data_IF_001820879071
#
_entry.id   IF_001820879071
#
_cell.length_a   1.000
_cell.length_b   1.000
_cell.length_c   1.000
_cell.angle_alpha   90.00
_cell.angle_beta   90.00
_cell.angle_gamma   90.00
#
_symmetry.space_group_name_H-M   'P 1'
#
loop_
_entity.id
_entity.type
_entity.pdbx_description
1 polymer ?
#
# COMPACT_ATOMS: atom_id res chain seq x y z
N UNK A 1 15.59 -16.76 43.20
CA UNK A 1 15.30 -15.07 42.90
C UNK A 1 16.04 -14.62 41.84
N UNK A 2 17.15 -15.06 41.33
CA UNK A 2 17.90 -14.79 40.06
C UNK A 2 16.95 -14.85 38.64
N UNK A 3 16.48 -16.20 38.90
CA UNK A 3 15.76 -16.70 37.59
C UNK A 3 14.31 -15.93 37.88
N UNK A 4 14.01 -14.95 38.18
CA UNK A 4 12.48 -14.37 38.67
C UNK A 4 12.73 -12.77 37.87
N UNK A 5 13.64 -12.21 38.21
CA UNK A 5 14.28 -11.22 37.83
C UNK A 5 14.57 -11.36 35.86
N UNK A 6 15.47 -12.42 35.84
CA UNK A 6 15.78 -12.63 34.12
C UNK A 6 14.40 -12.84 33.12
N UNK A 7 13.58 -13.42 33.77
CA UNK A 7 11.80 -13.60 33.24
C UNK A 7 11.38 -12.27 33.07
N UNK A 8 11.47 -11.27 34.27
CA UNK A 8 10.98 -9.95 34.21
C UNK A 8 11.31 -9.09 33.17
N UNK A 9 12.76 -9.12 32.79
CA UNK A 9 13.86 -8.54 32.08
C UNK A 9 13.04 -8.82 30.31
N UNK A 10 13.03 -10.10 30.59
CA UNK A 10 12.64 -10.70 29.10
C UNK A 10 11.29 -10.49 28.57
N UNK A 11 10.79 -10.51 29.24
CA UNK A 11 8.94 -9.94 29.25
C UNK A 11 8.80 -8.30 28.89
N UNK A 12 9.95 -7.87 29.79
CA UNK A 12 9.82 -6.29 29.39
C UNK A 12 10.61 -6.04 27.76
N UNK A 13 11.29 -6.79 27.55
CA UNK A 13 12.22 -6.62 26.21
C UNK A 13 11.11 -6.85 24.69
N UNK A 14 10.53 -7.77 24.83
CA UNK A 14 9.50 -8.39 24.24
C UNK A 14 8.08 -7.63 24.45
N UNK A 15 7.48 -6.60 25.03
CA UNK A 15 6.70 -5.67 24.91
C UNK A 15 7.54 -4.65 24.54
N UNK A 16 8.29 -4.07 24.58
CA UNK A 16 9.45 -2.92 23.78
C UNK A 16 9.23 -3.57 22.15
N UNK A 17 9.81 -4.54 22.14
CA UNK A 17 9.66 -5.31 20.29
C UNK A 17 8.01 -5.20 20.22
N UNK A 18 7.17 -5.20 20.41
CA UNK A 18 5.96 -5.03 20.06
C UNK A 18 5.62 -3.91 19.98
N UNK A 19 6.20 -2.48 20.28
CA UNK A 19 6.18 -0.99 19.78
C UNK A 19 5.87 -1.41 18.26
N UNK A 20 5.08 -0.82 17.04
CA UNK A 20 4.92 -0.51 16.28
C UNK A 20 5.52 0.84 15.59
N UNK A 21 7.13 0.91 14.93
CA UNK A 21 6.74 2.43 15.07
C UNK A 21 6.03 2.58 13.89
N UNK A 22 5.61 3.14 13.95
CA UNK A 22 4.72 3.95 12.40
C UNK A 22 4.93 3.55 11.10
N UNK A 23 5.03 2.26 10.67
CA UNK A 23 5.43 2.30 9.12
C UNK A 23 4.11 1.45 8.52
N UNK A 24 4.45 2.16 7.48
CA UNK A 24 3.10 1.78 6.58
C UNK A 24 3.18 0.46 5.89
N UNK A 25 1.97 -0.32 6.36
CA UNK A 25 1.85 -1.65 5.70
C UNK A 25 2.41 -1.98 4.48
N UNK A 26 3.25 -2.70 3.66
CA UNK A 26 3.25 -3.16 2.30
C UNK A 26 2.22 -4.48 2.03
N UNK A 27 2.20 -4.60 0.87
CA UNK A 27 1.38 -5.36 0.53
C UNK A 27 1.91 -6.73 1.11
N UNK A 28 0.98 -7.57 2.02
CA UNK A 28 1.21 -9.02 2.45
C UNK A 28 1.58 -10.04 1.80
N UNK A 29 0.78 -10.13 0.54
CA UNK A 29 1.38 -11.44 -0.81
C UNK A 29 2.84 -11.42 -0.91
N UNK A 30 2.97 -10.69 -0.71
CA UNK A 30 5.03 -10.51 -0.90
C UNK A 30 5.13 -9.80 -1.91
N UNK A 31 6.64 -9.91 -2.24
CA UNK A 31 7.77 -8.86 -2.92
C UNK A 31 8.04 -8.03 -2.49
N UNK A 32 9.00 -7.23 -3.52
CA UNK A 32 10.01 -5.60 -2.47
C UNK A 32 9.50 -4.70 -2.66
N UNK A 33 8.37 -4.57 -4.34
CA UNK A 33 8.63 -3.42 -5.01
C UNK A 33 8.99 -2.74 -5.53
N UNK A 34 10.50 -3.72 -6.05
CA UNK A 34 11.61 -3.52 -7.08
C UNK A 34 10.97 -3.91 -8.71
N UNK A 35 11.61 -3.88 -9.92
CA UNK A 35 11.37 -4.42 -11.22
C UNK A 35 11.84 -5.82 -10.74
N UNK A 36 12.59 -5.91 -10.51
CA UNK A 36 12.94 -7.81 -10.05
C UNK A 36 12.00 -8.60 -9.36
N UNK A 37 11.71 -7.82 -8.64
CA UNK A 37 10.83 -8.40 -7.32
C UNK A 37 9.33 -7.40 -6.92
N UNK A 38 8.05 -7.55 -7.73
CA UNK A 38 7.28 -6.28 -7.24
C UNK A 38 6.39 -7.13 -6.50
N UNK A 39 5.67 -5.96 -5.79
CA UNK A 39 4.55 -6.20 -5.13
C UNK A 39 4.10 -7.05 -5.83
N UNK A 40 3.28 -8.22 -4.95
CA UNK A 40 2.21 -9.15 -5.60
C UNK A 40 0.98 -8.75 -4.82
N UNK A 41 -0.27 -8.51 -5.69
CA UNK A 41 -1.53 -8.45 -5.43
C UNK A 41 -2.16 -9.20 -5.59
N UNK A 42 -2.72 -9.59 -4.83
CA UNK A 42 -3.44 -10.83 -4.41
C UNK A 42 -4.88 -10.48 -3.83
N UNK A 43 -5.24 -9.88 -3.27
CA UNK A 43 -6.35 -9.09 -2.31
C UNK A 43 -6.60 -7.51 -2.68
N UNK A 44 -7.88 -7.27 -2.61
CA UNK A 44 -8.28 -5.23 -2.53
C UNK A 44 -7.08 -4.96 -1.57
N UNK A 45 -7.14 -5.74 0.02
CA UNK A 45 -6.10 -4.87 0.59
C UNK A 45 -4.97 -4.49 0.69
N UNK A 46 -4.37 -5.84 -0.43
CA UNK A 46 -3.40 -5.52 -1.04
C UNK A 46 -2.86 -4.48 -2.28
N UNK A 47 -4.04 -4.19 -2.98
CA UNK A 47 -3.90 -3.56 -3.54
C UNK A 47 -4.13 -1.79 -3.33
N UNK A 48 -4.42 -1.52 -1.91
CA UNK A 48 -4.86 -0.20 -1.00
C UNK A 48 -3.43 -0.11 -0.30
N UNK A 49 -2.96 -1.24 0.02
CA UNK A 49 -1.67 -0.93 0.86
C UNK A 49 -0.52 -0.76 0.05
N UNK A 50 -0.64 -0.69 -1.65
CA UNK A 50 0.14 -0.69 -2.81
C UNK A 50 0.10 0.74 -2.65
N UNK A 51 -1.15 1.10 -3.07
CA UNK A 51 -1.48 2.64 -3.28
C UNK A 51 -1.16 3.69 -1.92
N UNK A 52 -1.56 3.40 -1.03
CA UNK A 52 -1.48 4.11 0.27
C UNK A 52 0.46 4.56 0.56
N UNK A 53 1.44 3.25 -0.05
CA UNK A 53 2.94 3.03 -0.28
C UNK A 53 3.57 4.11 -1.35
N UNK A 54 2.71 3.84 -2.59
CA UNK A 54 3.21 4.81 -3.92
C UNK A 54 2.52 6.32 -3.34
N UNK A 55 1.53 6.47 -3.03
CA UNK A 55 0.84 8.07 -2.61
C UNK A 55 1.66 8.66 -1.12
N UNK A 56 2.36 7.86 -0.25
CA UNK A 56 3.46 8.42 0.58
C UNK A 56 4.77 9.06 -0.18
N UNK A 57 5.24 8.39 -0.72
CA UNK A 57 6.46 8.68 -1.62
C UNK A 57 6.13 10.26 -1.94
N UNK A 58 6.91 11.01 -2.13
CA UNK A 58 7.53 12.68 -2.12
C UNK A 58 7.63 12.71 -3.68
N UNK A 59 6.51 13.67 -4.34
CA UNK A 59 6.81 13.63 -5.50
C UNK A 59 6.72 12.78 -7.14
N UNK A 60 7.57 11.50 -6.62
CA UNK A 60 7.45 10.37 -7.66
C UNK A 60 7.58 8.86 -6.74
N UNK A 61 6.85 7.68 -7.49
CA UNK A 61 7.11 6.63 -6.91
C UNK A 61 7.38 5.86 -8.00
N UNK A 62 8.25 4.87 -8.11
CA UNK A 62 8.64 3.70 -8.90
C UNK A 62 8.62 2.60 -8.50
N UNK A 63 7.57 2.42 -7.48
CA UNK A 63 7.47 1.04 -6.91
C UNK A 63 6.81 0.47 -7.79
N UNK A 64 6.92 -1.27 -8.02
CA UNK A 64 6.24 -2.11 -9.26
C UNK A 64 5.32 -3.05 -8.38
N UNK A 65 4.36 -3.24 -8.83
CA UNK A 65 3.83 -3.94 -8.93
C UNK A 65 3.00 -5.36 -9.50
N UNK A 66 2.47 -6.77 -9.43
CA UNK A 66 1.89 -7.36 -9.97
C UNK A 66 0.64 -8.15 -9.33
N UNK A 67 -0.13 -8.28 -10.42
CA UNK A 67 -1.69 -8.63 -10.31
C UNK A 67 -1.31 -10.20 -10.34
N UNK A 68 -1.87 -10.69 -9.28
CA UNK A 68 -1.44 -12.74 -9.70
C UNK A 68 -3.24 -12.88 -9.47
N UNK A 69 -4.49 -12.47 -8.92
CA UNK A 69 -5.45 -12.71 -9.11
C UNK A 69 -6.73 -11.60 -9.34
N UNK A 70 -7.42 -11.82 -9.67
CA UNK A 70 -9.20 -10.88 -10.00
C UNK A 70 -8.79 -9.92 -8.53
N UNK A 71 -9.29 -8.61 -8.74
CA UNK A 71 -9.51 -7.87 -7.56
C UNK A 71 -10.78 -7.11 -7.75
N UNK A 72 -11.47 -7.73 -6.58
CA UNK A 72 -13.10 -6.86 -6.25
C UNK A 72 -12.71 -6.01 -5.56
N UNK A 73 -13.16 -4.88 -5.50
CA UNK A 73 -12.97 -3.41 -4.85
C UNK A 73 -14.51 -3.10 -4.17
N UNK A 74 -15.44 -3.70 -4.31
CA UNK A 74 -16.69 -2.99 -4.05
C UNK A 74 -17.05 -3.21 -2.66
N UNK A 75 -16.52 -4.51 -2.25
CA UNK A 75 -16.41 -4.21 -0.56
C UNK A 75 -15.82 -3.41 0.30
N UNK A 76 -14.48 -2.57 -0.44
CA UNK A 76 -14.05 -1.25 0.32
C UNK A 76 -15.00 -0.35 0.68
N UNK A 77 -15.02 0.14 1.63
CA UNK A 77 -15.30 1.71 2.60
C UNK A 77 -15.01 2.66 1.46
N UNK A 78 -15.74 3.21 1.42
CA UNK A 78 -16.01 5.18 0.92
C UNK A 78 -15.00 4.55 -0.50
N UNK A 79 -15.00 6.21 -1.28
CA UNK A 79 -14.59 6.33 -2.85
C UNK A 79 -12.85 6.00 -2.50
N UNK A 80 -12.62 5.55 -3.81
CA UNK A 80 -11.47 4.63 -4.25
C UNK A 80 -10.44 6.15 -4.65
N UNK A 81 -9.18 6.33 -3.95
CA UNK A 81 -8.25 7.42 -3.98
C UNK A 81 -7.78 6.68 -4.85
N UNK A 82 -7.30 7.31 -6.19
CA UNK A 82 -6.15 7.22 -7.27
C UNK A 82 -4.43 6.59 -6.89
N UNK A 83 -4.11 5.17 -7.53
CA UNK A 83 -2.77 5.30 -7.57
C UNK A 83 -1.97 6.58 -8.17
N UNK A 84 -1.03 7.17 -7.26
CA UNK A 84 -0.62 8.33 -7.52
C UNK A 84 -1.98 9.54 -7.64
N UNK A 85 -1.44 10.89 -6.78
CA UNK A 85 -2.18 11.84 -6.99
C UNK A 85 -2.00 12.82 -7.41
N UNK A 86 -3.09 13.68 -7.77
CA UNK A 86 -2.89 15.18 -7.92
C UNK A 86 -3.55 15.97 -7.29
N UNK A 87 -3.28 17.10 -6.39
CA UNK A 87 -3.51 17.76 -5.87
C UNK A 87 -3.58 18.78 -6.68
N UNK A 88 -4.63 20.47 -6.20
CA UNK A 88 -5.03 21.54 -7.07
C UNK A 88 -3.68 22.43 -6.51
N UNK A 89 -2.65 21.89 -5.85
CA UNK A 89 -1.18 22.56 -5.33
C UNK A 89 -0.31 21.66 -5.64
N UNK A 90 0.76 22.30 -6.40
CA UNK A 90 2.31 21.96 -7.13
C UNK A 90 2.94 20.96 -5.98
N UNK A 91 2.47 21.07 -4.90
CA UNK A 91 3.20 20.72 -4.07
C UNK A 91 3.02 19.21 -3.35
N UNK A 92 2.12 19.07 -3.83
CA UNK A 92 1.09 17.53 -2.82
C UNK A 92 0.93 16.45 -4.10
N UNK A 93 1.70 16.53 -5.34
CA UNK A 93 1.21 15.67 -5.94
C UNK A 93 2.16 14.26 -6.01
N UNK A 94 1.70 13.40 -6.52
CA UNK A 94 2.91 11.78 -6.45
C UNK A 94 2.07 11.27 -7.46
N UNK A 95 3.83 11.58 -8.65
CA UNK A 95 3.36 10.91 -9.94
C UNK A 95 3.50 9.38 -9.78
N UNK A 96 2.73 8.35 -10.14
CA UNK A 96 3.19 6.93 -10.19
C UNK A 96 3.83 6.53 -11.67
N UNK A 97 5.38 6.14 -11.40
CA UNK A 97 6.03 6.18 -12.58
C UNK A 97 6.84 4.34 -12.78
N UNK A 98 6.61 3.57 -11.66
CA UNK A 98 6.80 1.77 -11.71
C UNK A 98 5.86 1.63 -12.63
N UNK A 99 6.18 0.22 -12.54
CA UNK A 99 5.42 -0.73 -13.45
C UNK A 99 4.52 -1.80 -12.37
N UNK A 100 3.17 -1.42 -13.39
CA UNK A 100 2.02 -1.89 -12.56
C UNK A 100 1.86 -3.25 -13.56
N UNK A 101 1.92 -4.77 -13.43
CA UNK A 101 1.50 -5.78 -14.44
C UNK A 101 0.26 -6.24 -13.81
N UNK A 102 -0.66 -6.04 -14.80
CA UNK A 102 -1.85 -6.45 -14.74
C UNK A 102 -2.40 -8.16 -14.38
N UNK A 103 -0.90 -8.89 -15.70
CA UNK A 103 -1.30 -10.22 -15.43
C UNK A 103 -2.34 -11.24 -16.55
N UNK A 104 -2.82 -10.60 -17.22
CA UNK A 104 -4.26 -10.45 -17.75
C UNK A 104 -5.63 -10.68 -16.26
N UNK A 105 -5.37 -10.29 -15.21
CA UNK A 105 -6.55 -10.19 -14.56
C UNK A 105 -7.35 -8.86 -14.80
N UNK A 106 -8.50 -8.69 -13.88
CA UNK A 106 -9.49 -7.81 -13.84
C UNK A 106 -9.56 -6.92 -12.71
N UNK A 107 -9.30 -5.54 -12.20
CA UNK A 107 -9.73 -5.21 -10.68
C UNK A 107 -11.23 -4.48 -11.48
N UNK A 108 -12.75 -5.16 -10.63
CA UNK A 108 -13.71 -4.59 -10.62
C UNK A 108 -13.85 -3.66 -9.34
N UNK A 109 -15.44 -3.02 -9.13
CA UNK A 109 -15.77 -2.51 -8.22
C UNK A 109 -15.49 -1.11 -8.32
N UNK A 110 -14.74 -0.18 -8.48
CA UNK A 110 -14.06 1.07 -8.05
C UNK A 110 -14.86 2.09 -8.58
N UNK A 111 -15.24 2.69 -6.87
CA UNK A 111 -16.12 3.47 -6.89
C UNK A 111 -15.53 4.84 -6.83
N UNK A 112 -16.35 5.95 -7.69
CA UNK A 112 -15.03 7.54 -7.95
C UNK A 112 -15.99 8.05 -8.05
N UNK A 113 -17.22 8.70 -7.15
CA UNK A 113 -18.42 8.95 -6.89
C UNK A 113 -17.77 10.80 -6.56
N UNK A 114 -16.37 11.09 -6.10
CA UNK A 114 -16.06 12.43 -6.16
C UNK A 114 -15.21 13.03 -6.91
N UNK A 115 -15.51 13.99 -7.97
CA UNK A 115 -14.51 14.36 -9.28
C UNK A 115 -13.73 15.52 -9.28
N UNK A 116 -13.18 15.34 -7.52
CA UNK A 116 -12.78 16.95 -7.26
C UNK A 116 -11.15 16.99 -8.23
N UNK A 117 -10.90 15.83 -8.70
CA UNK A 117 -9.31 15.55 -9.06
C UNK A 117 -9.40 14.70 -10.33
N UNK A 118 -8.58 14.48 -10.85
CA UNK A 118 -8.44 13.11 -11.71
C UNK A 118 -8.75 11.57 -11.07
N UNK A 119 -9.82 11.39 -11.61
CA UNK A 119 -10.47 10.12 -11.22
C UNK A 119 -10.54 8.70 -11.75
N UNK A 120 -9.67 7.66 -11.59
CA UNK A 120 -9.25 6.85 -11.76
C UNK A 120 -8.92 5.42 -11.03
N UNK A 121 -8.26 4.43 -11.61
CA UNK A 121 -7.44 3.61 -10.77
C UNK A 121 -6.17 4.08 -10.66
N UNK A 122 -5.71 4.86 -11.51
CA UNK A 122 -4.50 5.43 -11.49
C UNK A 122 -4.78 6.90 -11.68
N UNK A 123 -4.10 7.78 -10.88
CA UNK A 123 -4.26 9.41 -11.18
C UNK A 123 -3.05 10.27 -11.72
N UNK A 124 -1.73 10.20 -11.55
CA UNK A 124 -0.88 10.75 -12.40
C UNK A 124 0.04 10.01 -12.75
#
# INVERSE_FOLDING_TARGET
MKKRITSMFLVLLMVLSLMPATVQASPASGGSGTKADPYLIATAQDLVDFRDEVNASTKQSTLCAKLTKDIDLSNLEGDWEPIGKATNTYKDYVAYSGTFDGGGHTIRGVDITDSVAPAGLFGV
#
